data_IF_722930485486
#
_entry.id   IF_722930485486
#
_cell.length_a   1.000
_cell.length_b   1.000
_cell.length_c   1.000
_cell.angle_alpha   90.00
_cell.angle_beta   90.00
_cell.angle_gamma   90.00
#
_symmetry.space_group_name_H-M   'P 1'
#
loop_
_entity.id
_entity.type
_entity.pdbx_description
1 polymer ?
#
# COMPACT_ATOMS: atom_id res chain seq x y z
N UNK A 1 -6.26 7.79 22.11
CA UNK A 1 -5.25 7.74 21.02
C UNK A 1 -5.32 8.83 19.87
N UNK A 2 -7.03 9.30 19.16
CA UNK A 2 -7.12 10.07 18.48
C UNK A 2 -7.06 11.69 18.60
N UNK A 3 -6.55 12.64 19.98
CA UNK A 3 -6.22 13.54 20.31
C UNK A 3 -4.27 13.43 20.58
N UNK A 4 -4.02 12.46 20.21
CA UNK A 4 -2.30 12.11 20.76
C UNK A 4 -1.44 12.72 19.14
N UNK A 5 -0.82 13.31 19.64
CA UNK A 5 0.44 13.80 18.54
C UNK A 5 1.16 13.00 17.78
N UNK A 6 1.06 11.21 18.74
CA UNK A 6 1.77 10.16 18.57
C UNK A 6 0.87 9.23 17.10
N UNK A 7 -0.15 9.53 16.80
CA UNK A 7 -0.76 8.88 15.87
C UNK A 7 -0.67 9.58 14.76
N UNK A 8 -0.80 8.86 13.35
CA UNK A 8 -0.97 9.79 11.81
C UNK A 8 -2.56 10.35 11.97
N UNK A 9 -2.27 11.08 10.99
CA UNK A 9 -3.58 12.01 10.70
C UNK A 9 -4.77 11.66 10.48
N UNK A 10 -4.63 10.11 9.94
CA UNK A 10 -6.04 9.76 9.46
C UNK A 10 -6.63 8.63 11.13
N UNK A 11 -5.95 8.96 12.17
CA UNK A 11 -6.26 8.28 13.64
C UNK A 11 -6.77 9.96 14.09
N UNK A 12 -6.05 10.96 13.83
CA UNK A 12 -6.52 12.24 14.02
C UNK A 12 -7.66 12.76 13.96
N UNK A 13 -8.92 13.40 15.48
CA UNK A 13 -9.96 14.28 14.91
C UNK A 13 -9.41 15.38 14.81
N UNK A 14 -9.31 16.08 13.15
CA UNK A 14 -8.79 17.32 13.11
C UNK A 14 -9.95 17.98 12.83
N UNK A 15 -10.32 18.68 14.34
CA UNK A 15 -11.43 19.88 14.22
C UNK A 15 -11.21 20.93 13.87
N UNK A 16 -12.59 21.10 12.67
CA UNK A 16 -12.42 22.64 12.28
C UNK A 16 -12.85 23.60 13.56
N UNK A 17 -12.40 24.78 13.67
CA UNK A 17 -12.32 25.80 13.99
C UNK A 17 -13.64 27.04 13.98
N UNK A 18 -14.29 27.88 15.18
CA UNK A 18 -15.45 28.46 14.97
C UNK A 18 -14.95 29.50 14.18
N UNK A 19 -15.11 30.18 12.97
CA UNK A 19 -15.43 32.20 12.76
C UNK A 19 -15.32 32.52 13.46
N UNK A 20 -14.39 33.74 14.61
CA UNK A 20 -15.43 34.68 14.87
C UNK A 20 -16.79 35.57 14.42
N UNK A 21 -17.41 35.24 14.46
CA UNK A 21 -18.80 35.72 14.06
C UNK A 21 -20.10 34.96 13.45
N UNK A 22 -19.88 34.12 13.26
CA UNK A 22 -20.35 33.06 12.49
C UNK A 22 -22.08 32.68 12.96
N UNK A 23 -23.00 32.81 12.07
CA UNK A 23 -24.14 32.48 12.37
C UNK A 23 -24.52 31.32 12.96
N UNK A 24 -25.51 30.91 13.53
CA UNK A 24 -26.18 29.85 13.88
C UNK A 24 -26.32 28.91 13.20
N UNK A 25 -26.19 29.20 11.73
CA UNK A 25 -26.21 27.88 10.88
C UNK A 25 -25.00 27.48 10.95
N UNK A 26 -23.98 28.39 10.72
CA UNK A 26 -22.57 27.91 10.88
C UNK A 26 -21.97 27.40 11.71
N UNK A 27 -22.07 27.43 12.75
CA UNK A 27 -22.04 26.88 14.08
C UNK A 27 -22.91 25.80 14.03
N UNK A 28 -24.24 25.44 13.54
CA UNK A 28 -24.37 24.21 13.43
C UNK A 28 -23.72 22.98 12.58
N UNK A 29 -23.79 23.41 11.30
CA UNK A 29 -22.95 22.92 10.60
C UNK A 29 -21.55 22.62 10.66
N UNK A 30 -20.72 23.49 11.51
CA UNK A 30 -19.15 23.08 11.91
C UNK A 30 -18.97 22.23 12.76
N UNK A 31 -20.41 22.47 13.81
CA UNK A 31 -20.59 21.00 14.95
C UNK A 31 -20.55 19.87 14.45
N UNK A 32 -21.78 19.86 13.76
CA UNK A 32 -22.28 18.32 12.91
C UNK A 32 -20.91 17.83 12.25
N UNK A 33 -20.08 18.97 11.30
CA UNK A 33 -19.20 17.89 10.79
C UNK A 33 -18.05 17.79 11.74
N UNK A 34 -17.75 18.45 12.82
CA UNK A 34 -16.64 18.25 13.85
C UNK A 34 -17.14 16.59 14.62
N UNK A 35 -18.33 16.69 15.11
CA UNK A 35 -19.20 15.51 14.96
C UNK A 35 -18.54 14.32 14.19
N UNK A 36 -19.09 14.11 12.77
CA UNK A 36 -18.22 13.02 11.91
C UNK A 36 -17.15 12.88 11.85
N UNK A 37 -16.13 14.10 12.22
CA UNK A 37 -14.63 14.01 12.09
C UNK A 37 -14.10 13.40 13.03
N UNK A 38 -15.11 13.31 14.60
CA UNK A 38 -14.21 12.47 15.90
C UNK A 38 -14.75 10.85 15.54
N UNK A 39 -16.30 10.97 14.89
CA UNK A 39 -16.75 9.86 14.81
C UNK A 39 -15.24 8.73 13.77
N UNK A 40 -15.24 9.25 12.63
CA UNK A 40 -14.29 8.55 11.78
C UNK A 40 -12.80 8.42 12.65
N UNK A 41 -12.57 9.44 13.43
CA UNK A 41 -10.73 9.19 13.96
C UNK A 41 -11.05 8.20 14.85
N UNK A 42 -12.53 7.75 15.64
CA UNK A 42 -12.72 6.70 16.63
C UNK A 42 -12.89 5.72 16.26
N UNK A 43 -13.50 5.72 15.09
CA UNK A 43 -13.68 4.46 14.21
C UNK A 43 -12.02 3.78 13.31
N UNK A 44 -11.42 4.17 13.00
CA UNK A 44 -10.00 4.53 12.56
C UNK A 44 -9.11 3.74 13.52
N UNK A 45 -9.38 3.89 14.88
CA UNK A 45 -8.43 3.73 15.70
C UNK A 45 -9.59 2.22 16.54
N UNK A 46 -10.15 2.24 16.44
CA UNK A 46 -11.33 0.99 16.91
C UNK A 46 -10.47 -0.07 16.23
N UNK A 47 -10.83 -0.01 14.63
CA UNK A 47 -10.35 -1.16 13.82
C UNK A 47 -8.44 -1.40 13.96
N UNK A 48 -7.66 -0.22 14.25
CA UNK A 48 -6.33 -0.28 14.34
C UNK A 48 -6.30 -1.22 16.24
N UNK A 49 -6.76 -1.28 16.96
CA UNK A 49 -7.07 -1.55 18.27
C UNK A 49 -7.10 -3.08 18.11
N UNK A 50 -8.35 -3.38 17.40
CA UNK A 50 -8.96 -4.89 17.25
C UNK A 50 -8.02 -5.54 16.25
N UNK A 51 -7.04 -5.08 15.15
CA UNK A 51 -6.09 -5.60 14.40
C UNK A 51 -4.92 -5.97 15.09
N UNK A 52 -4.40 -4.85 16.67
CA UNK A 52 -3.39 -4.92 17.53
C UNK A 52 -3.76 -6.31 18.25
N UNK A 53 -4.72 -6.50 18.32
CA UNK A 53 -5.35 -7.55 19.29
C UNK A 53 -5.12 -8.92 19.10
N UNK A 54 -5.87 -8.96 17.31
CA UNK A 54 -5.56 -10.04 16.73
C UNK A 54 -4.19 -10.81 16.57
N UNK A 55 -2.98 -9.90 16.59
CA UNK A 55 -1.33 -9.79 15.89
C UNK A 55 -0.49 -9.96 17.56
N UNK A 56 -0.92 -9.76 18.49
CA UNK A 56 -0.36 -9.60 19.52
C UNK A 56 0.54 -8.17 19.76
N UNK A 57 -0.08 -7.67 19.09
CA UNK A 57 0.54 -5.90 18.89
C UNK A 57 0.60 -5.20 19.71
N UNK A 58 0.75 -3.83 20.14
CA UNK A 58 1.17 -2.61 20.94
C UNK A 58 -0.07 -1.71 19.57
N UNK A 59 -1.28 -1.56 19.85
CA UNK A 59 -2.00 -0.56 19.16
C UNK A 59 -1.39 0.97 18.61
N UNK A 60 -0.40 1.56 19.33
CA UNK A 60 0.04 2.69 18.56
C UNK A 60 1.35 2.04 17.51
N UNK A 61 1.99 1.27 17.45
CA UNK A 61 2.25 0.47 16.43
C UNK A 61 1.69 -0.19 15.47
N UNK A 62 0.62 -0.46 15.34
CA UNK A 62 -0.34 -0.58 14.37
C UNK A 62 -0.83 0.35 13.68
N UNK A 63 -1.10 1.67 14.66
CA UNK A 63 -1.11 2.71 14.23
C UNK A 63 -0.14 3.75 12.81
N UNK A 64 1.02 3.80 13.79
CA UNK A 64 2.08 3.61 12.96
C UNK A 64 1.95 3.36 11.30
N UNK A 65 1.47 2.49 11.33
CA UNK A 65 2.68 1.52 10.46
C UNK A 65 1.07 0.71 9.53
N UNK A 66 -0.13 1.09 9.39
CA UNK A 66 -1.52 0.92 9.14
C UNK A 66 -2.01 2.30 8.63
N UNK A 67 -2.19 2.41 7.36
CA UNK A 67 -3.13 3.12 6.76
C UNK A 67 -4.65 2.37 6.15
N UNK A 68 -5.44 3.45 6.41
CA UNK A 68 -6.79 3.00 6.00
C UNK A 68 -7.21 3.72 4.93
N UNK A 69 -7.57 3.16 3.69
CA UNK A 69 -7.34 3.36 2.05
C UNK A 69 -8.74 3.11 1.60
N UNK A 70 -9.74 4.15 0.95
CA UNK A 70 -10.85 3.62 0.65
C UNK A 70 -11.51 2.72 1.75
N UNK A 71 -11.03 2.66 3.15
CA UNK A 71 -12.12 1.73 3.76
C UNK A 71 -11.85 0.39 3.91
N UNK A 72 -10.34 0.33 3.22
CA UNK A 72 -9.41 -0.75 4.07
C UNK A 72 -8.16 -0.88 4.65
N UNK A 73 -8.24 -1.32 5.76
CA UNK A 73 -6.70 -1.56 6.03
C UNK A 73 -5.66 -1.86 5.47
N UNK A 74 -4.67 -1.35 5.46
CA UNK A 74 -3.74 -1.61 4.91
C UNK A 74 -1.57 -1.28 5.17
N UNK A 75 -1.11 -2.32 5.47
CA UNK A 75 -0.03 -2.53 5.90
C UNK A 75 1.32 -1.45 4.78
N UNK A 76 1.84 -1.09 5.94
CA UNK A 76 3.13 0.06 4.84
C UNK A 76 4.48 -1.48 4.93
N UNK A 77 5.04 -1.62 4.08
CA UNK A 77 5.77 -2.73 3.49
C UNK A 77 6.59 -2.87 4.59
N UNK A 78 7.30 -1.91 4.81
CA UNK A 78 8.03 -1.97 5.77
C UNK A 78 8.33 -2.77 6.61
N UNK A 79 6.60 -2.19 7.20
CA UNK A 79 6.17 -3.39 8.86
C UNK A 79 6.15 -4.40 8.04
N UNK A 80 5.31 -4.73 7.06
CA UNK A 80 5.32 -6.42 6.57
C UNK A 80 6.55 -7.01 6.86
N UNK A 81 7.60 -6.48 6.24
CA UNK A 81 8.85 -6.98 6.16
C UNK A 81 9.19 -7.12 7.31
N UNK A 82 9.38 -6.10 8.24
CA UNK A 82 10.25 -6.60 9.79
C UNK A 82 9.21 -7.39 10.53
N UNK A 83 7.92 -7.42 10.11
CA UNK A 83 6.93 -8.85 10.99
C UNK A 83 7.68 -10.26 10.69
N UNK A 84 7.48 -10.40 9.05
CA UNK A 84 8.50 -11.47 8.54
C UNK A 84 9.74 -11.60 9.49
N UNK A 85 10.46 -10.55 9.22
CA UNK A 85 12.03 -11.14 10.35
C UNK A 85 11.85 -11.22 11.82
N UNK A 86 10.97 -10.88 11.96
CA UNK A 86 10.58 -10.64 13.74
C UNK A 86 9.75 -12.04 14.23
N UNK A 87 9.20 -12.47 13.40
CA UNK A 87 8.33 -13.55 13.69
C UNK A 87 8.79 -14.89 14.24
N UNK A 88 10.09 -15.43 14.10
CA UNK A 88 10.70 -16.36 14.98
C UNK A 88 10.69 -17.63 13.51
N UNK A 89 9.96 -17.86 12.72
CA UNK A 89 9.84 -18.83 12.43
C UNK A 89 10.56 -18.88 10.68
N UNK A 90 11.45 -17.81 10.28
CA UNK A 90 12.23 -17.79 9.16
C UNK A 90 12.93 -17.03 9.57
N UNK A 91 14.33 -17.29 8.90
CA UNK A 91 15.30 -16.24 8.48
C UNK A 91 15.09 -15.35 7.84
N UNK A 92 16.14 -13.84 7.97
CA UNK A 92 15.28 -12.65 7.67
C UNK A 92 15.40 -12.94 6.10
N UNK A 93 14.45 -11.46 5.36
CA UNK A 93 13.75 -11.91 3.89
C UNK A 93 15.13 -11.56 3.55
N UNK A 94 15.34 -12.08 2.16
CA UNK A 94 16.19 -11.35 1.31
C UNK A 94 16.00 -11.39 0.07
N UNK A 95 16.58 -10.32 -0.84
CA UNK A 95 16.13 -10.26 -2.24
C UNK A 95 17.20 -10.15 -3.25
N UNK A 96 16.91 -10.90 -4.23
CA UNK A 96 18.06 -11.02 -5.34
C UNK A 96 17.41 -10.53 -6.24
N UNK A 97 17.94 -9.08 -7.29
CA UNK A 97 18.09 -8.35 -8.27
C UNK A 97 18.53 -9.58 -9.38
N UNK A 98 17.94 -9.35 -10.55
CA UNK A 98 18.20 -9.91 -11.76
C UNK A 98 18.42 -8.12 -12.93
N UNK A 99 19.15 -8.57 -13.71
CA UNK A 99 19.13 -7.43 -14.83
C UNK A 99 18.82 -8.17 -15.98
N UNK A 100 17.80 -8.27 -16.77
CA UNK A 100 17.50 -8.63 -17.82
C UNK A 100 17.63 -7.93 -18.90
N UNK A 101 18.46 -6.44 -18.81
CA UNK A 101 18.90 -5.98 -20.38
C UNK A 101 18.17 -5.03 -20.44
N UNK A 102 18.18 -4.33 -21.80
CA UNK A 102 16.88 -3.15 -21.91
C UNK A 102 15.02 -4.05 -21.72
N UNK A 103 14.71 -2.93 -21.35
CA UNK A 103 12.99 -3.42 -21.48
C UNK A 103 12.36 -3.47 -22.59
N UNK A 104 12.95 -2.52 -23.69
CA UNK A 104 12.14 -2.62 -25.12
C UNK A 104 10.83 -2.08 -24.85
N UNK A 105 10.20 -2.62 -26.15
CA UNK A 105 8.99 -1.68 -26.27
C UNK A 105 7.92 -3.19 -25.41
N UNK A 106 6.83 -2.31 -24.58
CA UNK A 106 6.02 -2.90 -23.56
C UNK A 106 4.15 -2.68 -23.81
N UNK A 107 4.11 -3.88 -24.18
CA UNK A 107 2.18 -3.25 -24.21
C UNK A 107 1.53 -2.89 -22.97
N UNK A 108 0.56 -2.34 -22.83
CA UNK A 108 0.02 -2.43 -21.49
C UNK A 108 -1.61 -1.86 -21.55
N UNK A 109 -2.14 -2.62 -20.76
CA UNK A 109 -3.44 -2.00 -20.51
C UNK A 109 -3.72 -0.59 -20.02
N UNK A 110 -4.18 0.20 -20.59
CA UNK A 110 -4.84 1.75 -19.66
C UNK A 110 -6.62 1.40 -19.94
N UNK A 111 -7.00 2.88 -19.10
CA UNK A 111 -8.28 2.39 -19.10
C UNK A 111 -9.29 4.03 -19.66
N UNK A 112 -9.78 4.52 -20.68
CA UNK A 112 -10.24 5.89 -21.43
C UNK A 112 -11.97 6.04 -20.75
N UNK A 113 -11.87 7.13 -20.15
CA UNK A 113 -13.40 7.27 -19.98
C UNK A 113 -13.87 7.71 -21.74
N UNK A 114 -14.89 6.93 -21.58
CA UNK A 114 -16.04 7.26 -22.67
C UNK A 114 -16.99 7.68 -23.09
N UNK A 115 -17.62 8.90 -23.28
CA UNK A 115 -18.49 9.89 -22.92
C UNK A 115 -20.09 9.94 -23.57
N UNK A 116 -19.55 8.56 -24.25
CA UNK A 116 -20.84 7.84 -25.29
C UNK A 116 -21.72 6.54 -24.51
N UNK A 117 -20.58 6.01 -23.62
CA UNK A 117 -21.12 4.62 -23.29
C UNK A 117 -21.05 4.74 -21.95
N UNK A 118 -20.63 6.23 -21.29
CA UNK A 118 -20.55 6.42 -19.47
C UNK A 118 -19.67 5.12 -19.04
N UNK A 119 -18.61 4.61 -19.75
CA UNK A 119 -18.30 3.73 -19.35
C UNK A 119 -16.20 3.74 -19.23
N UNK A 120 -15.74 3.03 -18.69
CA UNK A 120 -14.28 3.52 -18.97
C UNK A 120 -13.89 1.92 -19.24
N UNK A 121 -13.68 1.91 -20.78
CA UNK A 121 -12.90 1.15 -22.03
C UNK A 121 -11.56 0.95 -22.12
N UNK A 122 -11.10 -0.65 -22.58
CA UNK A 122 -9.63 -0.71 -22.22
C UNK A 122 -9.00 -0.36 -23.00
N UNK A 123 -8.31 -0.13 -23.21
CA UNK A 123 -7.10 0.65 -23.95
C UNK A 123 -5.71 -0.34 -24.39
N UNK A 124 -5.15 -0.34 -25.23
CA UNK A 124 -3.89 -0.97 -25.60
C UNK A 124 -2.88 -0.05 -25.72
N UNK A 125 -1.76 0.33 -24.64
CA UNK A 125 -1.28 1.25 -25.49
C UNK A 125 0.48 0.73 -25.47
N UNK A 126 1.28 1.35 -26.00
CA UNK A 126 2.77 0.67 -26.14
C UNK A 126 3.58 1.81 -25.12
N UNK A 127 4.28 1.55 -24.23
CA UNK A 127 5.49 1.74 -23.36
C UNK A 127 7.06 1.87 -24.35
N UNK A 128 7.84 2.94 -24.46
CA UNK A 128 9.23 2.60 -24.75
C UNK A 128 9.95 2.64 -23.82
N UNK A 129 10.38 1.78 -23.67
CA UNK A 129 11.28 1.05 -22.36
C UNK A 129 12.92 0.92 -23.04
N UNK A 130 13.55 1.65 -24.34
CA UNK A 130 14.46 1.31 -24.52
C UNK A 130 15.99 1.56 -23.63
N UNK A 131 15.63 3.12 -22.94
CA UNK A 131 16.48 3.85 -22.38
C UNK A 131 16.03 3.13 -20.69
N UNK A 132 15.17 2.21 -20.51
CA UNK A 132 14.68 1.71 -18.90
C UNK A 132 15.99 -0.03 -18.92
N UNK A 133 16.38 -0.32 -18.32
CA UNK A 133 17.03 -2.03 -17.76
C UNK A 133 15.72 -2.46 -16.95
N UNK A 134 15.04 -3.62 -17.86
CA UNK A 134 14.22 -4.69 -16.99
C UNK A 134 14.87 -5.22 -15.73
N UNK A 135 14.55 -4.84 -14.94
CA UNK A 135 14.99 -5.67 -13.27
C UNK A 135 14.35 -6.18 -13.02
N UNK A 136 14.27 -7.42 -12.65
CA UNK A 136 13.48 -8.37 -11.90
C UNK A 136 14.18 -8.53 -10.34
N UNK A 137 13.15 -8.66 -9.19
CA UNK A 137 13.16 -9.04 -8.13
C UNK A 137 12.39 -10.16 -7.42
N UNK A 138 13.31 -11.38 -6.93
CA UNK A 138 12.52 -12.27 -5.86
C UNK A 138 12.98 -12.13 -5.06
N UNK A 139 11.75 -11.55 -3.43
CA UNK A 139 11.79 -12.23 -2.57
C UNK A 139 12.26 -13.67 -1.93
N UNK A 140 13.47 -14.15 -0.99
CA UNK A 140 13.52 -15.46 -0.62
C UNK A 140 14.15 -15.30 0.84
N UNK A 141 13.37 -16.41 1.60
CA UNK A 141 14.10 -16.82 2.36
C UNK A 141 14.61 -18.09 3.17
N UNK A 142 14.88 -18.59 4.30
CA UNK A 142 14.27 -20.13 4.67
C UNK A 142 13.73 -20.12 5.88
N UNK A 143 12.71 -21.32 5.96
CA UNK A 143 12.59 -21.54 7.75
C UNK A 143 13.50 -21.90 8.69
N UNK A 144 13.64 -21.24 9.61
CA UNK A 144 14.48 -21.15 10.84
C UNK A 144 14.28 -22.99 10.90
N UNK A 145 15.75 -23.65 10.86
CA UNK A 145 16.01 -25.41 11.12
C UNK A 145 15.65 -25.81 9.73
N UNK A 146 15.43 -25.63 8.41
CA UNK A 146 15.09 -26.12 7.11
C UNK A 146 16.56 -25.60 6.12
N UNK A 147 16.27 -26.68 5.18
CA UNK A 147 17.23 -25.99 3.72
C UNK A 147 16.58 -25.26 2.74
N UNK A 148 15.54 -25.78 2.97
CA UNK A 148 14.46 -25.79 2.07
C UNK A 148 14.34 -23.75 1.62
N UNK A 149 14.25 -22.84 0.22
CA UNK A 149 14.47 -21.59 0.38
C UNK A 149 13.27 -21.91 -0.27
N UNK A 150 12.27 -20.71 0.30
CA UNK A 150 10.86 -20.17 -0.38
C UNK A 150 11.02 -18.65 -0.94
N UNK A 151 10.37 -19.09 -2.30
CA UNK A 151 11.09 -17.60 -3.16
C UNK A 151 9.54 -17.26 -3.51
N UNK A 152 9.63 -15.84 -3.73
CA UNK A 152 8.74 -15.48 -4.51
C UNK A 152 8.39 -15.48 -5.56
N UNK A 153 7.36 -15.33 -6.46
CA UNK A 153 7.35 -14.84 -7.81
C UNK A 153 8.18 -14.11 -8.13
N UNK A 154 9.01 -13.86 -9.28
CA UNK A 154 9.56 -12.75 -9.54
C UNK A 154 8.68 -11.25 -9.76
N UNK A 155 9.27 -10.48 -9.32
CA UNK A 155 8.58 -8.79 -10.10
C UNK A 155 9.59 -8.31 -10.37
N UNK A 156 9.34 -7.83 -11.74
CA UNK A 156 10.35 -7.25 -13.01
C UNK A 156 9.56 -5.81 -13.34
N UNK A 157 10.20 -4.88 -13.51
CA UNK A 157 9.90 -2.96 -14.33
C UNK A 157 8.67 -3.63 -15.22
N UNK A 158 9.09 -4.68 -16.15
CA UNK A 158 8.06 -5.04 -17.22
C UNK A 158 6.81 -5.49 -16.67
N UNK A 159 6.71 -6.50 -15.50
CA UNK A 159 5.01 -6.39 -15.50
C UNK A 159 4.58 -5.05 -14.66
N UNK A 160 5.42 -4.35 -13.81
CA UNK A 160 4.87 -3.17 -13.54
C UNK A 160 4.42 -2.24 -14.47
N UNK A 161 5.21 -2.07 -15.75
CA UNK A 161 4.78 -1.64 -17.34
C UNK A 161 3.38 -2.34 -17.51
N UNK A 162 3.18 -3.68 -17.53
CA UNK A 162 2.20 -4.04 -18.33
C UNK A 162 1.03 -4.14 -16.90
N UNK A 163 0.84 -3.69 -15.45
CA UNK A 163 -0.29 -3.87 -14.94
C UNK A 163 -0.43 -2.31 -14.80
N UNK A 164 0.30 -1.44 -15.10
CA UNK A 164 0.20 0.31 -15.49
C UNK A 164 0.61 1.05 -13.88
N UNK A 165 2.02 0.38 -13.06
CA UNK A 165 2.06 0.70 -11.94
C UNK A 165 2.95 1.90 -12.19
N UNK A 166 4.09 1.55 -13.34
CA UNK A 166 5.35 2.40 -14.25
C UNK A 166 4.61 3.52 -15.03
N UNK A 167 3.74 3.33 -15.21
CA UNK A 167 3.19 4.55 -16.18
C UNK A 167 2.20 5.67 -15.77
N UNK A 168 1.76 5.42 -14.72
CA UNK A 168 1.20 6.36 -13.84
C UNK A 168 1.74 7.80 -13.86
N UNK A 169 1.63 9.03 -13.79
CA UNK A 169 1.80 10.04 -13.03
C UNK A 169 2.38 10.11 -12.11
N UNK A 170 3.76 10.50 -11.55
CA UNK A 170 4.18 10.62 -10.79
C UNK A 170 4.80 9.18 -9.77
N UNK A 171 4.43 8.31 -10.44
CA UNK A 171 4.82 6.88 -10.11
C UNK A 171 6.39 6.63 -9.41
N UNK A 172 6.32 6.10 -7.82
CA UNK A 172 7.41 5.85 -7.38
C UNK A 172 8.19 4.63 -8.19
N UNK A 173 7.56 3.85 -8.84
CA UNK A 173 8.28 3.01 -10.03
C UNK A 173 9.28 3.32 -10.60
N UNK A 174 9.09 4.66 -10.92
CA UNK A 174 10.01 5.41 -11.65
C UNK A 174 11.63 6.09 -11.18
N UNK A 175 11.31 6.37 -10.24
CA UNK A 175 11.93 6.79 -9.19
C UNK A 175 12.54 6.69 -8.13
N UNK A 176 11.88 5.67 -7.58
CA UNK A 176 12.52 4.51 -6.76
C UNK A 176 12.04 2.98 -7.29
N UNK A 177 12.57 2.10 -8.75
CA UNK A 177 12.12 1.38 -8.83
C UNK A 177 12.68 -0.08 -7.82
N UNK A 178 14.08 -0.17 -7.44
CA UNK A 178 14.51 -1.28 -6.47
C UNK A 178 13.40 -1.44 -5.50
N UNK A 179 13.08 -0.27 -4.66
CA UNK A 179 12.08 -0.38 -3.34
C UNK A 179 11.12 -0.97 -3.90
N UNK A 180 10.16 -0.32 -4.62
CA UNK A 180 9.34 -1.03 -4.96
C UNK A 180 9.43 -2.26 -5.45
N UNK A 181 10.43 -2.73 -6.47
CA UNK A 181 10.21 -4.26 -6.40
C UNK A 181 10.68 -5.01 -5.17
N UNK A 182 11.17 -4.59 -4.44
CA UNK A 182 11.45 -5.32 -3.36
C UNK A 182 10.02 -5.42 -2.61
N UNK A 183 9.37 -4.11 -2.60
CA UNK A 183 8.22 -3.91 -1.38
C UNK A 183 7.15 -5.18 -2.28
N UNK A 184 6.97 -5.04 -3.65
CA UNK A 184 6.14 -5.82 -4.30
C UNK A 184 6.44 -7.39 -4.01
N UNK A 185 8.11 -7.79 -4.66
CA UNK A 185 8.34 -9.24 -4.10
C UNK A 185 7.65 -9.70 -2.99
N UNK A 186 8.06 -8.84 -1.94
CA UNK A 186 8.32 -9.17 0.10
C UNK A 186 6.56 -9.59 0.42
N UNK A 187 5.63 -8.96 -0.47
CA UNK A 187 3.81 -8.73 -0.44
C UNK A 187 3.62 -9.82 -1.23
N UNK A 188 4.33 -10.14 -2.26
CA UNK A 188 3.73 -12.00 -2.33
C UNK A 188 4.72 -13.27 -2.10
N UNK A 189 5.68 -12.80 -1.27
CA UNK A 189 6.44 -13.88 -0.47
C UNK A 189 5.48 -13.93 0.25
N UNK A 190 5.12 -12.99 1.19
CA UNK A 190 4.23 -13.29 2.67
C UNK A 190 2.80 -14.08 1.91
N UNK A 191 2.17 -13.56 0.63
CA UNK A 191 1.17 -14.18 0.35
C UNK A 191 1.00 -15.65 0.01
N UNK A 192 2.12 -16.25 -0.44
CA UNK A 192 2.75 -17.15 -0.54
C UNK A 192 2.75 -18.09 0.77
N UNK A 193 3.54 -17.83 1.41
CA UNK A 193 3.89 -18.33 2.58
C UNK A 193 3.87 -18.06 4.19
N UNK A 194 3.37 -17.08 4.30
CA UNK A 194 2.83 -16.58 5.55
C UNK A 194 1.51 -15.41 5.58
N UNK A 195 0.62 -16.23 5.07
CA UNK A 195 -0.36 -14.87 5.31
C UNK A 195 -0.85 -14.47 5.93
N UNK A 196 -0.97 -15.71 7.68
CA UNK A 196 -1.26 -14.82 8.79
C UNK A 196 -0.53 -13.64 9.21
N UNK A 197 0.56 -13.19 9.03
CA UNK A 197 1.40 -12.21 9.06
C UNK A 197 0.92 -10.84 8.43
N UNK A 198 0.29 -11.06 7.47
CA UNK A 198 -0.35 -9.77 6.45
C UNK A 198 -1.60 -9.88 6.79
N UNK A 199 -2.12 -10.64 7.88
CA UNK A 199 -3.83 -10.68 8.19
C UNK A 199 -4.56 -10.77 6.77
N UNK A 200 -4.09 -11.14 5.27
CA UNK A 200 -4.16 -10.86 3.79
C UNK A 200 -4.83 -9.48 3.68
N UNK A 201 -4.20 -8.86 4.30
CA UNK A 201 -4.53 -6.92 3.92
C UNK A 201 -3.25 -6.86 3.11
N UNK A 202 -3.66 -6.07 1.90
CA UNK A 202 -2.84 -5.10 1.28
C UNK A 202 -1.63 -4.63 1.50
N UNK A 203 -0.69 -4.48 1.28
CA UNK A 203 0.47 -2.91 1.20
C UNK A 203 -0.04 -2.01 0.84
N UNK A 204 0.25 -0.81 1.64
CA UNK A 204 -0.48 0.61 1.10
C UNK A 204 0.20 0.95 -0.54
N UNK A 205 1.40 0.30 -0.92
CA UNK A 205 2.12 0.70 -2.12
C UNK A 205 0.82 -0.18 -2.64
N UNK A 206 0.69 -1.13 -2.64
CA UNK A 206 -0.05 -2.30 -3.51
C UNK A 206 -1.98 -1.60 -4.10
N UNK A 207 -2.25 -0.93 -2.46
CA UNK A 207 -3.74 -0.48 -2.50
C UNK A 207 -3.27 0.61 -3.52
N UNK A 208 -1.97 2.37 -3.60
CA UNK A 208 -1.99 2.94 -4.44
C UNK A 208 -1.67 2.24 -5.94
N UNK A 209 -1.31 1.46 -6.03
CA UNK A 209 -1.48 1.09 -7.32
C UNK A 209 -2.48 0.43 -8.24
N UNK A 210 -3.01 0.04 -7.25
CA UNK A 210 -4.75 -0.69 -7.69
C UNK A 210 -5.73 1.11 -7.84
N UNK A 211 -5.86 1.66 -6.69
CA UNK A 211 -6.62 2.70 -6.78
C UNK A 211 -6.86 4.13 -7.27
N UNK A 212 -5.24 4.51 -7.53
CA UNK A 212 -4.85 6.16 -8.55
C UNK A 212 -5.56 5.96 -9.85
N UNK A 213 -6.17 4.87 -10.05
CA UNK A 213 -7.43 4.87 -11.66
C UNK A 213 -8.88 4.71 -11.34
N UNK A 214 -9.37 5.35 -10.28
CA UNK A 214 -10.77 5.71 -10.03
C UNK A 214 -10.95 6.64 -9.46
N UNK A 215 -9.75 7.76 -9.74
CA UNK A 215 -10.27 9.69 -9.38
C UNK A 215 -10.76 10.36 -10.41
#
# INVERSE_FOLDING_TARGET
FASSDLVPDNYKAQLKTLPAGADENTIAAIKAENTAIKTKAIANCMIAVEVASRIGASPLMVMQNMAVIYGRPSWSSKFLIATVNSCGRFEPLQFRFTDKGALGMVDYTDYTYNPQTRRKEAITKQFDGKKIHDIECVAFTTKRGSDGVLESSPVSVRLAVQEGWYTKNGSKWQTMTKQMLMYRAASMWTNAYAPELSMGMRTVEEQQDIYTDYE
#
